data_IF_630991693248
#
_entry.id   IF_630991693248
#
_cell.length_a   1.000
_cell.length_b   1.000
_cell.length_c   1.000
_cell.angle_alpha   90.00
_cell.angle_beta   90.00
_cell.angle_gamma   90.00
#
_symmetry.space_group_name_H-M   'P 1'
#
loop_
_entity.id
_entity.type
_entity.pdbx_description
1 polymer ?
#
# COMPACT_ATOMS: atom_id res chain seq x y z
N UNK A 1 13.08 0.33 -3.01
CA UNK A 1 12.55 -0.73 -3.14
C UNK A 1 10.99 -0.18 -4.04
N UNK A 2 10.61 -1.37 -3.79
CA UNK A 2 9.14 -1.44 -5.09
C UNK A 2 7.81 -0.95 -3.88
N UNK A 3 6.95 -0.13 -4.65
CA UNK A 3 6.30 1.22 -4.24
C UNK A 3 4.72 0.73 -4.65
N UNK A 4 3.94 0.41 -3.46
CA UNK A 4 2.79 -0.17 -3.57
C UNK A 4 1.84 0.64 -2.71
N UNK A 5 0.18 0.06 -2.92
CA UNK A 5 -0.84 0.77 -1.70
C UNK A 5 -1.03 1.99 -2.60
N UNK A 6 -2.02 2.74 -1.07
CA UNK A 6 -3.09 3.67 -1.58
C UNK A 6 -2.31 5.22 -1.90
N UNK A 7 -2.16 5.99 -2.65
CA UNK A 7 -1.95 6.85 -2.61
C UNK A 7 -0.51 6.93 -3.05
N UNK A 8 0.14 6.15 -3.67
CA UNK A 8 1.66 5.96 -3.97
C UNK A 8 1.93 5.47 -5.15
N UNK A 9 2.78 6.54 -5.82
CA UNK A 9 3.40 6.49 -7.32
C UNK A 9 4.61 5.59 -7.17
N UNK A 10 4.44 4.45 -8.38
CA UNK A 10 5.86 3.78 -8.56
C UNK A 10 6.67 4.93 -9.24
N UNK A 11 8.12 5.34 -8.45
CA UNK A 11 8.83 6.30 -8.85
C UNK A 11 8.92 7.64 -8.95
N UNK A 12 7.67 7.92 -8.40
CA UNK A 12 7.10 9.35 -9.22
C UNK A 12 6.53 9.82 -9.87
N UNK A 13 6.19 8.73 -11.12
CA UNK A 13 5.62 8.42 -12.26
C UNK A 13 4.10 9.03 -12.37
N UNK A 14 3.46 9.31 -11.04
CA UNK A 14 2.01 9.76 -10.88
C UNK A 14 1.02 7.93 -11.33
N UNK A 15 1.86 7.14 -11.29
CA UNK A 15 1.14 5.58 -11.82
C UNK A 15 1.68 4.62 -11.01
N UNK A 16 0.95 3.93 -10.31
CA UNK A 16 1.21 2.72 -9.45
C UNK A 16 2.08 1.74 -10.36
N UNK A 17 2.83 1.12 -9.39
CA UNK A 17 3.05 0.37 -9.90
C UNK A 17 2.81 -1.41 -10.66
N UNK A 18 2.88 -1.77 -11.66
CA UNK A 18 1.95 -2.36 -12.76
C UNK A 18 1.80 -4.05 -12.17
N UNK A 19 2.40 -4.06 -11.25
CA UNK A 19 2.76 -6.10 -10.62
C UNK A 19 2.87 -5.74 -9.48
N UNK A 20 2.14 -4.65 -8.56
CA UNK A 20 1.22 -4.80 -7.05
C UNK A 20 0.03 -3.85 -6.87
N UNK A 21 -0.87 -3.83 -6.01
CA UNK A 21 -1.80 -3.77 -5.73
C UNK A 21 -1.48 -2.15 -5.12
N UNK A 22 -1.70 -1.36 -5.96
CA UNK A 22 -1.66 -0.29 -5.89
C UNK A 22 -3.34 1.12 -6.83
N UNK A 23 -3.54 2.10 -6.35
CA UNK A 23 -4.47 3.25 -6.57
C UNK A 23 -4.55 4.32 -5.95
N UNK A 24 -5.24 5.28 -6.74
CA UNK A 24 -5.33 6.87 -5.98
C UNK A 24 -6.76 7.12 -5.38
N UNK A 25 -6.79 7.49 -4.83
CA UNK A 25 -8.05 7.59 -4.04
C UNK A 25 -7.81 8.98 -3.01
N UNK A 26 -8.87 9.93 -3.19
CA UNK A 26 -8.51 11.46 -1.97
C UNK A 26 -9.43 10.76 -0.46
N UNK A 27 -8.50 10.73 0.37
CA UNK A 27 -9.07 10.12 1.79
C UNK A 27 -9.08 9.00 1.95
N UNK A 28 -8.93 8.33 1.01
CA UNK A 28 -8.17 6.44 1.73
C UNK A 28 -9.20 5.70 0.88
N UNK A 29 -9.19 4.25 0.89
CA UNK A 29 -10.33 3.13 0.55
C UNK A 29 -10.40 2.05 1.57
N UNK A 30 -11.60 1.55 1.28
CA UNK A 30 -12.00 0.28 1.62
C UNK A 30 -11.13 -1.63 1.10
N UNK A 31 -10.39 -1.42 2.21
CA UNK A 31 -9.96 -2.85 1.90
C UNK A 31 -10.05 -4.05 2.32
N UNK A 32 -10.45 -4.93 1.76
CA UNK A 32 -11.02 -6.18 2.45
C UNK A 32 -9.51 -6.97 2.61
N UNK A 33 -9.53 -7.99 3.89
CA UNK A 33 -8.99 -8.64 4.46
C UNK A 33 -9.29 -10.36 4.32
N UNK A 34 -7.94 -11.14 4.07
CA UNK A 34 -7.97 -12.39 3.66
C UNK A 34 -8.74 -12.96 4.84
N UNK A 35 -9.59 -12.02 5.90
CA UNK A 35 -10.45 -13.16 6.62
C UNK A 35 -12.17 -12.89 6.56
N UNK A 36 -12.07 -12.18 5.29
CA UNK A 36 -13.50 -11.56 5.06
C UNK A 36 -13.84 -10.61 5.70
N UNK A 37 -12.86 -9.56 6.20
CA UNK A 37 -12.98 -8.61 6.99
C UNK A 37 -13.30 -6.92 5.91
N UNK A 38 -13.47 -6.30 6.32
CA UNK A 38 -13.76 -4.96 5.39
C UNK A 38 -13.28 -3.60 6.05
N UNK A 39 -12.16 -2.89 6.05
CA UNK A 39 -12.00 -1.87 6.92
C UNK A 39 -11.52 -0.23 5.69
N UNK A 40 -12.23 0.27 6.38
CA UNK A 40 -11.80 1.94 5.94
C UNK A 40 -9.81 2.52 5.78
N UNK A 41 -9.51 2.38 5.41
CA UNK A 41 -8.15 2.60 5.56
C UNK A 41 -7.80 3.58 4.76
N UNK A 42 -7.46 4.74 5.91
CA UNK A 42 -7.54 6.36 5.60
C UNK A 42 -5.90 6.73 4.85
N UNK A 43 -6.38 7.83 3.65
CA UNK A 43 -4.66 8.09 3.22
C UNK A 43 -3.52 8.31 4.11
N UNK A 44 -3.62 8.93 5.33
CA UNK A 44 -2.63 9.75 6.34
C UNK A 44 -2.37 7.93 7.32
N UNK A 45 -2.83 6.79 6.82
CA UNK A 45 -1.81 5.97 7.50
C UNK A 45 -0.95 5.64 7.03
N UNK A 46 0.13 4.81 8.39
CA UNK A 46 1.52 4.47 7.45
C UNK A 46 1.80 3.96 6.22
N UNK A 47 2.51 4.34 5.61
CA UNK A 47 2.53 3.39 4.32
C UNK A 47 3.32 2.51 4.55
N UNK A 48 4.17 2.05 5.21
CA UNK A 48 5.11 0.95 5.55
C UNK A 48 3.80 -0.26 6.43
N UNK A 49 2.98 0.61 6.73
CA UNK A 49 1.76 -0.44 7.00
C UNK A 49 0.61 -0.97 6.19
N UNK A 50 0.76 0.02 5.43
CA UNK A 50 -0.08 -0.19 4.57
C UNK A 50 0.83 -1.36 3.22
N UNK A 51 2.32 -1.19 2.93
CA UNK A 51 2.76 -1.97 2.19
C UNK A 51 2.75 -3.09 2.75
N UNK A 52 3.24 -3.55 3.95
CA UNK A 52 2.85 -4.80 4.80
C UNK A 52 1.91 -5.52 4.12
N UNK A 53 0.65 -4.80 4.02
CA UNK A 53 -0.65 -5.09 3.71
C UNK A 53 -0.67 -5.87 2.23
N UNK A 54 -0.20 -5.51 1.54
CA UNK A 54 -0.28 -5.68 0.19
C UNK A 54 0.69 -6.96 -0.35
N UNK A 55 1.87 -7.06 0.31
CA UNK A 55 2.60 -7.88 0.12
C UNK A 55 1.91 -9.56 -0.44
N UNK A 56 2.40 -9.77 -1.48
CA UNK A 56 1.78 -11.23 -2.21
C UNK A 56 2.24 -12.55 -1.16
N UNK A 57 3.82 -12.55 -0.74
CA UNK A 57 3.17 -13.63 -0.01
C UNK A 57 3.20 -13.46 1.67
N UNK A 58 2.70 -12.93 2.04
CA UNK A 58 2.11 -12.25 3.65
C UNK A 58 3.37 -12.76 4.47
N UNK A 59 4.23 -12.68 4.23
CA UNK A 59 4.96 -12.66 5.47
C UNK A 59 6.50 -12.04 4.83
N UNK A 60 6.79 -10.99 4.13
CA UNK A 60 7.81 -10.34 3.20
C UNK A 60 8.27 -9.17 4.54
N UNK A 61 10.02 -9.34 4.16
CA UNK A 61 10.12 -8.21 4.91
C UNK A 61 9.91 -6.90 4.60
N UNK A 62 9.05 -6.15 5.30
CA UNK A 62 8.68 -4.55 4.77
C UNK A 62 9.56 -3.65 5.22
N UNK A 63 10.11 -2.78 4.41
CA UNK A 63 10.85 -1.41 5.02
C UNK A 63 9.95 -0.70 5.64
N UNK A 64 9.73 -0.22 6.73
CA UNK A 64 8.66 1.09 7.23
C UNK A 64 9.00 2.14 7.38
N UNK A 65 10.54 2.42 6.54
CA UNK A 65 10.96 4.01 6.51
C UNK A 65 11.76 4.06 7.47
N UNK A 66 12.69 4.70 7.14
CA UNK A 66 12.99 6.02 6.49
C UNK A 66 14.76 5.87 5.79
N UNK A 67 14.52 5.42 4.91
CA UNK A 67 15.87 6.08 3.62
C UNK A 67 15.95 7.17 2.83
N UNK A 68 16.61 8.52 3.16
CA UNK A 68 16.92 9.98 2.44
C UNK A 68 16.96 9.46 1.06
#
# INVERSE_FOLDING_TARGET
PMQYGINYDYRASGRPYAWGPGSRHDGGCHILFGDGGVRFINETMNQGTINAMVTVGGREVVETGANF
#
